data_IF_762535176467
#
_entry.id   IF_762535176467
#
_cell.length_a   1.000
_cell.length_b   1.000
_cell.length_c   1.000
_cell.angle_alpha   90.00
_cell.angle_beta   90.00
_cell.angle_gamma   90.00
#
_symmetry.space_group_name_H-M   'P 1'
#
loop_
_entity.id
_entity.type
_entity.pdbx_description
1 polymer ?
#
# COMPACT_ATOMS: atom_id res chain seq x y z
N UNK A 1 -50.73 -31.97 22.45
CA UNK A 1 -50.85 -33.20 22.73
C UNK A 1 -51.32 -34.13 21.27
N UNK A 2 -50.87 -34.56 20.56
CA UNK A 2 -51.48 -35.84 20.08
C UNK A 2 -50.11 -36.69 19.05
N UNK A 3 -50.10 -37.82 20.17
CA UNK A 3 -49.27 -39.29 19.64
C UNK A 3 -49.98 -39.95 18.49
N UNK A 4 -49.46 -40.96 17.54
CA UNK A 4 -49.33 -41.97 16.70
C UNK A 4 -50.08 -41.48 15.39
N UNK A 5 -48.97 -41.62 14.72
CA UNK A 5 -49.06 -42.43 13.50
C UNK A 5 -47.76 -43.57 13.11
N UNK A 6 -47.27 -44.70 13.90
CA UNK A 6 -46.25 -45.64 13.29
C UNK A 6 -46.49 -46.48 11.97
N UNK A 7 -45.51 -47.13 11.35
CA UNK A 7 -45.24 -48.25 10.87
C UNK A 7 -45.41 -48.11 8.83
N UNK A 8 -44.46 -48.83 8.84
CA UNK A 8 -44.11 -49.38 7.40
C UNK A 8 -43.38 -48.07 5.94
N UNK A 9 -42.43 -48.26 5.74
CA UNK A 9 -42.17 -48.11 4.41
C UNK A 9 -40.19 -48.73 4.96
N UNK A 10 -39.90 -50.00 5.23
CA UNK A 10 -38.96 -50.41 5.23
C UNK A 10 -38.13 -51.39 4.25
N UNK A 11 -38.19 -50.82 2.97
CA UNK A 11 -37.69 -51.88 2.00
C UNK A 11 -37.25 -50.82 0.66
N UNK A 12 -36.20 -49.91 0.71
CA UNK A 12 -35.53 -49.08 -0.56
C UNK A 12 -34.16 -49.16 -0.17
N UNK A 13 -33.71 -49.64 0.47
CA UNK A 13 -31.86 -50.16 1.27
C UNK A 13 -31.39 -50.95 0.58
N UNK A 14 -30.34 -51.00 -0.73
CA UNK A 14 -30.60 -51.97 -1.25
C UNK A 14 -30.01 -51.74 -2.87
N UNK A 15 -28.61 -50.90 -3.01
CA UNK A 15 -28.49 -50.97 -4.60
C UNK A 15 -27.60 -49.26 -4.32
N UNK A 16 -27.21 -48.85 -3.41
CA UNK A 16 -26.38 -47.86 -3.47
C UNK A 16 -24.55 -48.42 -4.13
N UNK A 17 -24.15 -47.79 -5.25
CA UNK A 17 -22.90 -48.70 -5.82
C UNK A 17 -22.06 -48.03 -4.17
N UNK A 18 -21.44 -49.29 -3.99
CA UNK A 18 -19.72 -48.59 -3.07
C UNK A 18 -19.20 -48.01 -4.43
N UNK A 19 -19.13 -47.03 -4.78
CA UNK A 19 -17.91 -46.16 -5.53
C UNK A 19 -17.68 -46.21 -4.67
N UNK A 20 -16.04 -47.24 -4.81
CA UNK A 20 -14.57 -47.08 -4.25
C UNK A 20 -14.30 -45.54 -3.90
N UNK A 21 -14.37 -44.95 -3.56
CA UNK A 21 -14.03 -43.85 -2.68
C UNK A 21 -12.51 -44.32 -2.78
N UNK A 22 -11.57 -43.85 -4.16
CA UNK A 22 -10.49 -44.30 -4.64
C UNK A 22 -9.75 -43.18 -3.31
N UNK A 23 -8.96 -43.88 -2.41
CA UNK A 23 -7.87 -43.23 -1.17
C UNK A 23 -7.57 -42.22 -1.76
N UNK A 24 -7.77 -41.10 -2.23
CA UNK A 24 -6.74 -40.53 -2.51
C UNK A 24 -6.05 -39.30 -1.78
N UNK A 25 -4.79 -39.55 -1.75
CA UNK A 25 -4.31 -39.17 0.23
C UNK A 25 -4.09 -37.66 -0.36
N UNK A 26 -3.51 -36.79 0.40
CA UNK A 26 -3.11 -35.56 0.64
C UNK A 26 -1.99 -34.97 -0.19
N UNK A 27 -0.99 -35.70 -0.71
CA UNK A 27 -0.24 -35.16 -1.66
C UNK A 27 -0.95 -35.38 -3.19
N UNK A 28 -1.87 -36.22 -3.59
CA UNK A 28 -2.51 -36.45 -4.81
C UNK A 28 -3.29 -34.93 -5.10
N UNK A 29 -4.26 -34.32 -3.47
CA UNK A 29 -5.31 -33.55 -3.86
C UNK A 29 -4.15 -32.03 -4.14
N UNK A 30 -2.76 -32.11 -3.17
CA UNK A 30 -2.69 -31.15 -2.98
C UNK A 30 -1.58 -30.79 -4.64
N UNK A 31 -0.82 -31.49 -4.85
CA UNK A 31 -0.52 -31.62 -6.74
C UNK A 31 -1.75 -30.93 -7.70
N UNK A 32 -2.82 -31.69 -7.28
CA UNK A 32 -4.14 -30.99 -7.96
C UNK A 32 -4.17 -29.88 -7.95
N UNK A 33 -4.50 -29.20 -6.74
CA UNK A 33 -4.60 -28.15 -6.12
C UNK A 33 -3.65 -27.16 -6.34
N UNK A 34 -2.25 -27.48 -6.43
CA UNK A 34 -0.85 -26.48 -7.05
C UNK A 34 -1.33 -26.18 -8.96
N UNK A 35 -1.46 -27.46 -9.47
CA UNK A 35 -1.92 -27.29 -11.33
C UNK A 35 -3.39 -26.65 -11.01
N UNK A 36 -4.23 -26.55 -10.38
CA UNK A 36 -5.25 -25.52 -10.50
C UNK A 36 -4.83 -24.08 -10.19
N UNK A 37 -4.21 -24.21 -9.22
CA UNK A 37 -3.55 -22.61 -9.13
C UNK A 37 -2.45 -21.99 -9.93
N UNK A 38 -1.73 -22.62 -10.51
CA UNK A 38 -1.16 -22.14 -11.76
C UNK A 38 -1.92 -22.56 -13.03
N UNK A 39 -2.93 -22.68 -13.24
CA UNK A 39 -4.28 -22.43 -13.98
C UNK A 39 -4.83 -21.16 -13.74
N UNK A 40 -4.89 -20.59 -12.56
CA UNK A 40 -5.51 -19.29 -11.65
C UNK A 40 -6.86 -20.10 -11.52
N UNK A 41 -7.80 -21.44 -11.60
CA UNK A 41 -8.60 -21.98 -11.44
C UNK A 41 -8.52 -21.80 -9.32
N UNK A 42 -9.35 -20.38 -9.51
CA UNK A 42 -8.82 -19.92 -7.87
C UNK A 42 -10.23 -20.43 -7.00
N UNK A 43 -11.35 -20.92 -7.28
CA UNK A 43 -12.46 -22.09 -6.97
C UNK A 43 -11.85 -23.21 -6.50
N UNK A 44 -11.36 -23.59 -7.53
CA UNK A 44 -10.83 -25.43 -7.20
C UNK A 44 -10.02 -25.50 -6.43
N UNK A 45 -9.10 -24.32 -6.93
CA UNK A 45 -7.99 -24.08 -5.73
C UNK A 45 -8.43 -24.31 -4.18
N UNK A 46 -9.28 -23.57 -3.81
CA UNK A 46 -9.89 -23.31 -2.47
C UNK A 46 -10.69 -24.97 -2.21
N UNK A 47 -11.38 -25.44 -3.00
CA UNK A 47 -11.82 -26.56 -2.75
C UNK A 47 -10.58 -27.58 -2.78
N UNK A 48 -10.02 -28.05 -3.10
CA UNK A 48 -8.97 -28.87 -2.95
C UNK A 48 -7.93 -28.73 -1.87
N UNK A 49 -7.51 -27.36 -1.44
CA UNK A 49 -6.74 -26.57 -0.85
C UNK A 49 -7.25 -27.07 0.94
N UNK A 50 -8.25 -26.93 1.12
CA UNK A 50 -9.50 -26.96 2.15
C UNK A 50 -9.89 -28.57 2.11
N UNK A 51 -9.99 -29.48 1.21
CA UNK A 51 -9.66 -30.74 1.29
C UNK A 51 -8.27 -31.45 1.90
N UNK A 52 -7.22 -31.03 1.40
CA UNK A 52 -6.26 -31.38 1.68
C UNK A 52 -5.63 -31.31 2.99
N UNK A 53 -5.58 -29.72 3.53
CA UNK A 53 -5.96 -29.62 4.92
C UNK A 53 -6.93 -30.54 5.75
N UNK A 54 -8.08 -30.63 5.37
CA UNK A 54 -8.83 -31.85 6.33
C UNK A 54 -7.98 -32.77 6.65
N UNK A 55 -7.83 -33.54 5.54
CA UNK A 55 -6.31 -34.99 5.57
C UNK A 55 -5.36 -34.80 6.02
N UNK A 56 -4.66 -33.82 6.27
CA UNK A 56 -3.09 -33.03 6.64
C UNK A 56 -2.95 -32.16 6.66
N UNK A 57 -3.48 -30.93 8.09
CA UNK A 57 -3.40 -29.89 8.57
C UNK A 57 -2.16 -29.17 8.37
N UNK A 58 -1.17 -29.74 9.18
CA UNK A 58 0.58 -28.97 9.16
C UNK A 58 0.98 -28.97 7.77
N UNK A 59 1.75 -27.85 7.99
CA UNK A 59 2.56 -27.57 6.60
C UNK A 59 3.78 -28.27 7.15
N UNK A 60 4.90 -29.28 6.08
CA UNK A 60 5.98 -29.57 6.16
C UNK A 60 6.90 -29.09 4.63
N UNK A 61 8.25 -29.21 5.35
CA UNK A 61 9.49 -28.92 4.19
C UNK A 61 10.29 -29.85 4.52
N UNK A 62 10.68 -30.44 4.01
CA UNK A 62 9.95 -31.34 2.94
C UNK A 62 9.15 -31.99 3.41
N UNK A 63 8.22 -32.51 2.70
CA UNK A 63 7.08 -33.39 2.94
C UNK A 63 6.99 -34.24 1.52
N UNK A 64 7.05 -35.90 2.10
CA UNK A 64 7.12 -36.87 1.64
C UNK A 64 5.94 -37.69 1.33
N UNK A 65 5.59 -37.92 0.13
CA UNK A 65 4.59 -39.07 -0.36
C UNK A 65 4.48 -39.80 -1.94
N UNK A 66 4.36 -40.44 -1.60
CA UNK A 66 4.74 -41.89 -2.88
C UNK A 66 5.80 -41.62 -3.43
N UNK A 67 7.01 -41.84 -2.98
CA UNK A 67 8.64 -41.34 -2.78
C UNK A 67 8.64 -40.03 -3.57
N UNK A 68 7.67 -38.93 -3.87
CA UNK A 68 8.09 -37.59 -4.50
C UNK A 68 8.48 -36.96 -2.88
N UNK A 69 9.07 -36.17 -3.11
CA UNK A 69 9.60 -35.06 -2.20
C UNK A 69 9.36 -33.46 -2.58
N UNK A 70 8.44 -32.97 -1.46
CA UNK A 70 7.71 -31.80 -2.38
C UNK A 70 8.05 -30.11 -1.16
N UNK A 71 7.55 -28.91 -1.46
CA UNK A 71 7.04 -28.46 -0.36
C UNK A 71 5.57 -27.89 -0.17
N UNK A 72 5.24 -28.49 0.99
CA UNK A 72 3.56 -28.64 1.79
C UNK A 72 3.39 -27.39 2.66
N UNK A 73 2.69 -26.51 1.58
CA UNK A 73 2.32 -25.38 2.55
C UNK A 73 0.78 -24.51 2.19
N UNK A 74 -0.57 -26.03 2.41
CA UNK A 74 -1.39 -25.29 1.70
C UNK A 74 -1.88 -24.40 2.39
N UNK A 75 -2.20 -23.97 3.72
CA UNK A 75 -2.40 -22.34 3.69
C UNK A 75 -1.93 -21.56 2.90
N UNK A 76 -1.04 -20.88 2.58
CA UNK A 76 -0.45 -20.30 1.65
C UNK A 76 -1.16 -20.03 0.59
N UNK A 77 -1.27 -21.53 -0.03
CA UNK A 77 -2.21 -21.49 -1.67
C UNK A 77 -3.37 -20.91 -1.64
N UNK A 78 -4.08 -21.64 0.30
CA UNK A 78 -5.63 -21.12 0.57
C UNK A 78 -5.81 -19.71 0.35
N UNK A 79 -4.50 -19.26 1.32
CA UNK A 79 -4.65 -17.65 1.22
C UNK A 79 -4.94 -16.81 0.26
N UNK A 80 -4.33 -17.08 -1.18
CA UNK A 80 -4.09 -16.98 -2.11
C UNK A 80 -5.17 -17.26 -2.92
N UNK A 81 -5.80 -17.73 -2.95
CA UNK A 81 -7.61 -18.46 -3.61
C UNK A 81 -8.08 -17.48 -2.95
N UNK A 82 -8.45 -17.63 -1.24
CA UNK A 82 -9.17 -16.37 -0.57
C UNK A 82 -9.03 -14.91 -1.19
N UNK A 83 -8.03 -15.02 -1.43
CA UNK A 83 -7.71 -13.35 -1.82
C UNK A 83 -8.23 -13.54 -3.12
N UNK A 84 -8.26 -14.03 -4.17
CA UNK A 84 -8.41 -13.83 -5.65
C UNK A 84 -10.19 -13.81 -5.56
N UNK A 85 -10.45 -15.05 -4.76
CA UNK A 85 -12.20 -14.93 -5.04
C UNK A 85 -12.73 -14.01 -4.31
N UNK A 86 -12.20 -12.98 -3.49
CA UNK A 86 -12.48 -11.53 -2.89
C UNK A 86 -13.11 -11.70 -1.16
N UNK A 87 -12.59 -12.88 -1.07
CA UNK A 87 -12.51 -13.26 0.59
C UNK A 87 -11.06 -12.74 1.26
N UNK A 88 -10.77 -11.33 1.38
CA UNK A 88 -9.42 -10.75 1.95
C UNK A 88 -9.52 -11.21 3.34
N UNK A 89 -10.36 -11.66 4.23
CA UNK A 89 -10.59 -11.85 5.61
C UNK A 89 -9.85 -13.05 5.90
N UNK A 90 -10.70 -14.03 5.16
CA UNK A 90 -10.15 -15.68 4.88
C UNK A 90 -9.02 -15.59 4.58
N UNK A 91 -8.13 -14.72 3.62
CA UNK A 91 -6.92 -14.70 2.97
C UNK A 91 -6.14 -14.35 4.33
N UNK A 92 -6.40 -13.31 4.74
CA UNK A 92 -5.56 -12.68 6.12
C UNK A 92 -5.38 -13.80 7.20
N UNK A 93 -6.22 -14.28 7.32
CA UNK A 93 -6.56 -15.43 8.41
C UNK A 93 -5.36 -16.70 7.84
N UNK A 94 -5.53 -16.88 6.71
CA UNK A 94 -4.86 -18.20 6.47
C UNK A 94 -3.39 -18.38 5.69
N UNK A 95 -2.81 -17.12 5.72
CA UNK A 95 -1.74 -16.44 5.87
C UNK A 95 -1.28 -16.59 7.10
N UNK A 96 -2.06 -15.92 7.87
CA UNK A 96 -1.13 -15.77 9.19
C UNK A 96 -1.16 -17.58 9.84
N UNK A 97 -1.76 -18.08 9.67
CA UNK A 97 -1.78 -19.27 9.56
C UNK A 97 -0.85 -20.49 9.23
N UNK A 98 -0.57 -19.96 7.99
CA UNK A 98 1.02 -20.45 7.44
C UNK A 98 2.07 -19.89 7.57
N UNK A 99 2.72 -18.58 8.33
CA UNK A 99 3.11 -17.86 9.40
C UNK A 99 3.37 -18.66 10.46
N UNK A 100 1.77 -19.00 10.90
CA UNK A 100 2.49 -18.94 12.50
C UNK A 100 3.04 -20.83 12.54
N UNK A 101 2.48 -21.49 11.65
CA UNK A 101 2.93 -22.94 11.53
C UNK A 101 4.86 -22.81 11.27
N UNK A 102 5.09 -21.82 10.65
CA UNK A 102 6.86 -21.96 10.64
C UNK A 102 7.07 -22.01 9.48
N UNK A 103 6.99 -23.43 9.03
CA UNK A 103 7.30 -24.28 7.83
C UNK A 103 8.03 -23.12 6.32
N UNK A 104 6.90 -22.46 5.93
CA UNK A 104 7.10 -21.02 5.15
C UNK A 104 8.22 -20.60 5.12
N UNK A 105 8.99 -20.18 6.15
CA UNK A 105 10.09 -19.39 6.83
C UNK A 105 11.13 -19.63 5.33
N UNK A 106 10.94 -21.09 5.92
CA UNK A 106 12.22 -21.84 4.98
C UNK A 106 12.13 -21.95 4.07
N UNK A 107 11.13 -21.72 3.13
CA UNK A 107 11.00 -21.82 1.03
C UNK A 107 11.31 -21.10 0.74
N UNK A 108 10.82 -20.98 -0.42
CA UNK A 108 10.97 -20.13 -1.55
C UNK A 108 10.28 -19.15 -1.97
N UNK A 109 8.81 -19.16 -0.86
CA UNK A 109 7.31 -18.59 -0.69
C UNK A 109 7.39 -17.60 0.52
N UNK A 110 8.26 -17.96 1.21
CA UNK A 110 8.48 -16.67 2.28
C UNK A 110 8.42 -15.08 1.69
N UNK A 111 8.98 -14.76 0.55
CA UNK A 111 9.04 -13.48 0.03
C UNK A 111 7.76 -13.04 -0.55
N UNK A 112 6.83 -14.08 -1.16
CA UNK A 112 5.47 -14.44 -1.87
C UNK A 112 4.92 -13.61 -0.82
N UNK A 113 4.47 -14.85 0.34
CA UNK A 113 3.86 -14.37 1.81
C UNK A 113 3.91 -13.01 2.21
N UNK A 114 4.72 -12.18 2.35
CA UNK A 114 4.67 -10.82 3.03
C UNK A 114 4.51 -10.15 1.60
N UNK A 115 4.62 -10.37 0.05
CA UNK A 115 3.88 -9.48 -0.20
C UNK A 115 2.48 -9.61 -0.72
N UNK A 116 2.20 -10.82 -0.19
CA UNK A 116 0.22 -11.11 -0.02
C UNK A 116 -0.30 -10.68 0.86
N UNK A 117 0.54 -10.55 2.11
CA UNK A 117 -0.04 -9.54 3.22
C UNK A 117 -0.48 -8.30 2.85
N UNK A 118 0.87 -7.98 2.43
CA UNK A 118 0.59 -6.35 2.56
C UNK A 118 -1.17 -5.90 1.21
N UNK A 119 -1.15 -6.76 0.32
CA UNK A 119 -2.23 -6.61 -1.08
C UNK A 119 -3.25 -6.96 -0.08
N UNK A 120 -3.25 -7.92 0.71
CA UNK A 120 -4.86 -8.08 1.69
C UNK A 120 -4.71 -6.93 2.35
N UNK A 121 -3.90 -6.36 3.31
CA UNK A 121 -3.91 -5.03 3.93
C UNK A 121 -4.90 -3.82 3.18
N UNK A 122 -3.83 -3.57 1.81
CA UNK A 122 -4.09 -2.88 0.69
C UNK A 122 -5.73 -2.83 0.44
N UNK A 123 -6.35 -3.92 0.38
CA UNK A 123 -7.15 -4.55 -0.06
C UNK A 123 -8.30 -3.79 0.84
N UNK A 124 -8.14 -4.47 2.31
CA UNK A 124 -8.74 -3.97 3.68
C UNK A 124 -9.15 -2.91 3.96
N UNK A 125 -7.88 -1.45 3.33
CA UNK A 125 -8.40 -0.38 3.37
C UNK A 125 -8.60 0.38 2.41
N UNK A 126 -8.85 0.31 0.90
CA UNK A 126 -9.61 0.02 0.30
C UNK A 126 -10.83 -0.11 0.32
N UNK A 127 -11.27 -1.14 0.92
CA UNK A 127 -12.91 -1.96 0.86
C UNK A 127 -13.29 -1.07 2.36
N UNK A 128 -12.82 -0.57 3.13
CA UNK A 128 -12.80 0.51 4.84
C UNK A 128 -13.38 2.17 3.75
N UNK A 129 -12.47 2.07 2.73
CA UNK A 129 -12.52 3.62 1.91
C UNK A 129 -13.72 3.59 1.45
N UNK A 130 -14.10 2.83 0.57
CA UNK A 130 -15.41 2.15 -0.34
C UNK A 130 -16.54 2.49 0.73
N UNK A 131 -16.07 1.65 2.07
CA UNK A 131 -17.77 1.74 2.73
C UNK A 131 -17.98 3.18 3.09
N UNK A 132 -17.11 3.53 3.62
CA UNK A 132 -17.26 5.25 4.50
C UNK A 132 -17.56 5.96 3.05
N UNK A 133 -17.37 6.06 2.08
CA UNK A 133 -17.57 6.99 1.12
C UNK A 133 -18.75 7.33 0.84
N UNK A 134 -19.98 6.76 1.14
CA UNK A 134 -21.29 7.08 1.30
C UNK A 134 -21.50 8.31 2.54
N UNK A 135 -21.05 7.37 3.46
CA UNK A 135 -21.08 8.68 4.57
C UNK A 135 -20.24 9.68 4.94
N UNK A 136 -19.17 9.45 4.07
CA UNK A 136 -18.19 10.91 4.25
C UNK A 136 -18.80 12.19 3.38
N UNK A 137 -19.36 11.08 1.89
CA UNK A 137 -20.16 12.34 1.09
C UNK A 137 -21.30 12.95 1.96
N UNK A 138 -22.00 12.20 2.30
CA UNK A 138 -22.92 13.01 3.29
C UNK A 138 -22.63 14.34 4.31
N UNK A 139 -21.32 13.47 5.23
CA UNK A 139 -20.62 14.27 6.15
C UNK A 139 -19.87 15.73 5.54
N UNK A 140 -19.79 15.70 4.21
CA UNK A 140 -18.86 16.65 3.24
C UNK A 140 -20.17 17.56 2.92
N UNK A 141 -21.27 17.09 2.27
CA UNK A 141 -22.37 17.75 2.10
C UNK A 141 -23.29 18.44 3.35
N UNK A 142 -23.33 18.12 4.70
CA UNK A 142 -23.48 18.62 5.96
C UNK A 142 -22.69 19.78 5.88
N UNK A 143 -21.28 19.61 5.92
CA UNK A 143 -20.23 20.97 6.24
C UNK A 143 -20.56 21.46 4.94
N UNK A 144 -20.52 21.57 3.93
CA UNK A 144 -21.24 22.57 2.95
C UNK A 144 -22.15 23.47 2.92
N UNK A 145 -23.37 22.56 3.54
CA UNK A 145 -24.55 23.22 3.93
C UNK A 145 -24.50 23.97 5.05
N UNK A 146 -23.90 23.82 6.39
CA UNK A 146 -23.63 24.61 7.54
C UNK A 146 -22.64 25.49 7.30
N UNK A 147 -22.27 25.94 6.36
CA UNK A 147 -20.86 26.96 5.82
C UNK A 147 -22.19 27.81 4.89
N UNK A 148 -23.05 27.40 3.85
CA UNK A 148 -23.45 28.09 3.30
C UNK A 148 -24.40 29.05 4.12
N UNK A 149 -24.91 28.94 5.39
CA UNK A 149 -25.61 28.78 6.20
C UNK A 149 -25.22 29.82 7.08
N UNK A 150 -23.98 29.60 7.99
CA UNK A 150 -23.05 30.65 8.37
C UNK A 150 -22.74 31.89 7.52
N UNK A 151 -22.24 31.53 5.97
CA UNK A 151 -22.23 33.40 5.39
C UNK A 151 -24.12 33.81 5.22
N UNK A 152 -25.26 32.95 5.03
CA UNK A 152 -26.33 33.82 4.93
C UNK A 152 -26.45 34.78 6.60
N UNK A 153 -26.14 34.19 7.31
CA UNK A 153 -26.44 34.22 8.68
C UNK A 153 -25.74 36.02 9.10
N UNK A 154 -24.21 35.79 8.39
CA UNK A 154 -23.38 36.99 8.21
C UNK A 154 -23.90 37.98 7.51
N UNK A 155 -24.69 37.68 6.41
CA UNK A 155 -25.79 38.55 5.71
C UNK A 155 -26.64 39.81 6.61
N UNK A 156 -27.01 38.74 7.37
CA UNK A 156 -28.41 39.48 8.16
C UNK A 156 -27.39 40.60 9.21
N UNK A 157 -27.67 41.74 9.13
CA UNK A 157 -27.18 43.17 9.86
C UNK A 157 -27.27 42.68 12.00
N UNK A 158 -25.95 42.38 12.51
CA UNK A 158 -26.51 41.60 14.02
C UNK A 158 -26.42 40.21 14.04
N UNK A 159 -26.28 39.11 12.94
CA UNK A 159 -26.56 37.82 12.84
C UNK A 159 -25.46 37.11 13.42
N UNK A 160 -24.43 37.82 12.91
CA UNK A 160 -22.96 37.32 13.69
C UNK A 160 -22.37 37.65 15.03
N UNK A 161 -23.32 38.44 15.77
CA UNK A 161 -23.18 38.77 16.92
C UNK A 161 -24.01 38.16 18.10
N UNK A 162 -24.75 37.01 17.36
CA UNK A 162 -25.64 36.38 18.37
C UNK A 162 -24.97 35.06 18.66
N UNK A 163 -25.27 34.54 20.45
CA UNK A 163 -24.99 33.47 20.98
C UNK A 163 -24.86 31.78 20.01
N UNK A 164 -26.34 32.29 19.32
CA UNK A 164 -25.83 31.22 18.36
C UNK A 164 -25.32 30.86 17.36
N UNK A 165 -25.18 32.03 16.80
CA UNK A 165 -24.05 31.92 15.74
C UNK A 165 -22.74 31.61 16.09
N UNK A 166 -21.81 32.17 17.11
CA UNK A 166 -20.72 31.60 18.32
C UNK A 166 -20.76 30.09 18.60
N UNK A 167 -22.29 29.27 18.79
CA UNK A 167 -22.28 28.01 19.28
C UNK A 167 -22.29 27.45 17.79
N UNK A 168 -22.82 28.07 16.80
CA UNK A 168 -22.81 27.63 15.38
C UNK A 168 -21.35 26.96 15.08
N UNK A 169 -20.66 28.18 14.81
CA UNK A 169 -19.36 28.47 14.65
C UNK A 169 -18.34 27.06 15.61
N UNK A 170 -18.86 26.96 17.08
CA UNK A 170 -17.72 25.81 17.68
C UNK A 170 -17.92 24.72 16.81
N UNK A 171 -19.57 24.03 16.77
CA UNK A 171 -19.98 22.93 15.71
C UNK A 171 -19.60 22.40 14.23
N UNK A 172 -19.42 23.63 13.89
CA UNK A 172 -18.83 23.38 12.46
C UNK A 172 -17.39 23.28 12.22
N UNK A 173 -16.35 23.96 13.52
CA UNK A 173 -14.99 23.73 13.20
C UNK A 173 -15.25 22.29 14.11
N UNK A 174 -15.69 22.12 15.15
CA UNK A 174 -15.50 20.34 15.54
C UNK A 174 -15.77 19.25 14.52
N UNK A 175 -16.85 19.68 13.62
CA UNK A 175 -17.77 19.03 12.50
C UNK A 175 -16.27 18.87 11.16
N UNK A 176 -15.82 20.33 11.20
CA UNK A 176 -14.26 20.14 10.20
C UNK A 176 -13.09 19.22 11.07
N UNK A 177 -12.55 19.42 11.91
CA UNK A 177 -11.51 18.82 12.65
C UNK A 177 -11.94 17.27 12.57
N UNK A 178 -13.21 16.85 12.88
CA UNK A 178 -13.69 15.29 13.01
C UNK A 178 -13.75 14.77 11.92
N UNK A 179 -14.23 15.49 10.65
CA UNK A 179 -14.01 14.89 9.47
C UNK A 179 -12.25 14.47 8.77
N UNK A 180 -11.58 15.48 9.27
CA UNK A 180 -10.31 15.48 8.82
C UNK A 180 -9.63 14.41 9.49
N UNK A 181 -9.96 13.75 10.74
CA UNK A 181 -9.28 12.67 11.62
C UNK A 181 -10.17 11.52 11.31
N UNK A 182 -10.78 11.53 10.46
CA UNK A 182 -11.99 10.52 10.48
C UNK A 182 -11.67 9.44 9.89
N UNK A 183 -10.54 9.58 8.75
CA UNK A 183 -9.73 8.28 7.95
C UNK A 183 -10.44 7.34 7.82
N UNK A 184 -10.94 6.41 7.71
CA UNK A 184 -12.34 5.47 7.68
C UNK A 184 -12.98 5.31 8.14
N UNK A 185 -13.29 5.23 9.74
CA UNK A 185 -14.60 5.73 10.64
C UNK A 185 -15.54 6.21 10.14
N UNK A 186 -16.33 5.06 9.62
CA UNK A 186 -17.90 5.34 9.35
C UNK A 186 -18.83 5.90 10.76
N UNK A 187 -18.48 5.81 11.88
CA UNK A 187 -19.09 6.42 13.38
C UNK A 187 -18.44 7.67 13.21
N UNK A 188 -16.91 7.98 13.22
CA UNK A 188 -16.65 9.38 13.12
C UNK A 188 -17.54 9.83 11.98
N UNK A 189 -17.54 9.95 10.93
CA UNK A 189 -18.44 10.76 9.68
C UNK A 189 -19.70 11.05 9.90
N UNK A 190 -20.50 10.22 10.41
CA UNK A 190 -21.84 10.17 11.00
C UNK A 190 -22.11 11.37 12.32
N UNK A 191 -20.90 11.31 13.23
CA UNK A 191 -20.84 12.38 14.11
C UNK A 191 -20.66 13.44 13.72
N UNK A 192 -19.20 14.05 12.63
CA UNK A 192 -19.27 14.86 11.93
C UNK A 192 -21.01 15.76 11.14
N UNK A 193 -21.31 14.54 10.52
CA UNK A 193 -22.45 15.12 10.23
C UNK A 193 -23.35 15.54 11.02
N UNK A 194 -23.49 15.11 12.16
CA UNK A 194 -24.70 15.09 12.88
C UNK A 194 -24.18 16.64 13.76
N UNK A 195 -22.82 16.99 14.00
CA UNK A 195 -22.29 17.95 14.42
C UNK A 195 -22.76 19.46 13.37
N UNK A 196 -22.00 19.19 12.22
CA UNK A 196 -22.67 19.76 10.82
C UNK A 196 -24.05 20.76 10.53
N UNK A 197 -25.10 19.54 10.67
CA UNK A 197 -26.64 19.99 11.10
C UNK A 197 -27.07 20.77 12.10
N UNK A 198 -26.55 20.43 13.00
CA UNK A 198 -26.30 21.33 14.48
C UNK A 198 -26.02 22.56 13.87
N UNK A 199 -24.53 22.65 13.44
CA UNK A 199 -24.01 23.98 13.23
C UNK A 199 -25.24 24.87 12.59
N UNK A 200 -25.76 24.29 11.51
CA UNK A 200 -26.80 24.31 10.17
C UNK A 200 -27.78 25.71 10.61
N UNK A 201 -28.75 24.52 12.08
CA UNK A 201 -29.55 24.70 12.72
C UNK A 201 -29.42 26.27 13.60
N UNK A 202 -28.07 26.17 13.92
CA UNK A 202 -28.01 27.53 14.94
C UNK A 202 -27.80 28.60 13.96
N UNK A 203 -26.98 28.62 12.74
CA UNK A 203 -26.73 29.92 11.94
C UNK A 203 -28.48 30.03 11.40
N UNK A 204 -29.23 29.10 11.18
CA UNK A 204 -30.46 29.53 10.69
C UNK A 204 -31.18 30.29 11.28
N UNK A 205 -31.06 29.66 12.66
CA UNK A 205 -31.54 30.33 13.93
C UNK A 205 -30.83 32.02 14.41
N UNK A 206 -29.75 32.40 14.32
CA UNK A 206 -29.32 33.52 14.16
C UNK A 206 -29.65 34.35 12.91
N UNK A 207 -29.82 33.80 12.21
CA UNK A 207 -30.31 34.56 10.97
C UNK A 207 -31.51 35.23 11.12
N UNK A 208 -32.78 34.14 11.72
CA UNK A 208 -33.86 34.42 12.32
C UNK A 208 -34.03 35.32 13.54
N UNK A 209 -33.12 35.41 14.44
CA UNK A 209 -33.31 36.62 15.44
C UNK A 209 -32.73 37.45 14.91
N UNK A 210 -31.58 37.65 14.45
CA UNK A 210 -31.48 39.43 14.02
C UNK A 210 -32.44 39.45 13.12
N UNK A 211 -32.88 39.00 12.37
CA UNK A 211 -34.37 39.84 11.22
C UNK A 211 -35.21 39.97 12.14
N UNK A 212 -35.33 39.53 13.65
CA UNK A 212 -37.10 39.86 14.56
C UNK A 212 -35.96 41.18 15.36
N UNK A 213 -34.92 40.99 15.47
CA UNK A 213 -34.40 42.16 16.40
C UNK A 213 -34.70 43.33 15.26
N UNK A 214 -34.45 43.75 14.01
CA UNK A 214 -34.53 44.27 13.13
C UNK A 214 -36.03 45.11 13.29
N UNK A 215 -37.32 44.12 13.24
CA UNK A 215 -38.58 44.67 13.43
C UNK A 215 -39.25 45.22 14.47
N UNK A 216 -37.88 45.04 15.71
CA UNK A 216 -38.72 45.70 17.02
C UNK A 216 -38.41 47.25 16.89
N UNK A 217 -39.35 47.87 17.30
CA UNK A 217 -39.40 49.31 17.14
C UNK A 217 -38.55 50.12 17.95
N UNK A 218 -37.27 50.43 17.56
CA UNK A 218 -36.59 51.22 18.52
C UNK A 218 -37.08 52.53 19.71
N UNK A 219 -36.99 51.85 20.62
CA UNK A 219 -37.31 52.46 21.84
C UNK A 219 -36.19 53.33 21.72
N UNK A 220 -35.78 54.61 20.97
CA UNK A 220 -34.88 55.35 21.81
C UNK A 220 -33.85 55.35 23.15
N UNK A 221 -32.77 54.86 23.41
CA UNK A 221 -32.66 55.23 24.23
C UNK A 221 -31.77 55.94 24.75
N UNK A 222 -31.24 56.57 25.87
CA UNK A 222 -30.80 57.85 25.53
C UNK A 222 -29.41 57.85 25.61
N UNK A 223 -28.65 59.05 24.99
CA UNK A 223 -27.58 58.78 24.68
C UNK A 223 -26.45 59.14 25.58
N UNK A 224 -25.80 57.98 25.57
CA UNK A 224 -24.23 57.61 26.60
C UNK A 224 -23.23 58.16 26.05
N UNK A 225 -22.36 58.50 26.47
CA UNK A 225 -21.20 59.29 25.75
C UNK A 225 -20.04 58.27 25.00
N UNK A 226 -19.03 58.68 24.04
CA UNK A 226 -18.30 57.39 23.35
C UNK A 226 -17.88 56.85 23.91
N UNK A 227 -17.88 55.36 23.63
CA UNK A 227 -17.20 54.20 23.67
C UNK A 227 -15.95 54.49 22.61
N UNK A 228 -15.02 53.77 23.23
CA UNK A 228 -13.60 53.26 22.25
C UNK A 228 -13.71 52.48 21.64
N UNK A 229 -13.30 52.79 20.18
CA UNK A 229 -13.02 52.14 18.73
C UNK A 229 -12.77 50.77 19.07
N UNK A 230 -13.80 49.40 19.05
CA UNK A 230 -13.56 48.15 18.97
C UNK A 230 -12.90 47.44 18.25
N UNK A 231 -12.57 48.41 16.77
CA UNK A 231 -11.94 47.68 15.62
C UNK A 231 -10.63 48.04 15.55
N UNK A 232 -10.05 48.84 16.78
CA UNK A 232 -8.70 48.94 16.94
C UNK A 232 -8.06 47.84 17.99
N UNK A 233 -8.99 47.35 18.85
CA UNK A 233 -8.35 46.59 20.06
C UNK A 233 -8.39 44.88 19.15
N UNK A 234 -9.38 44.64 18.27
CA UNK A 234 -9.61 43.54 17.35
C UNK A 234 -8.51 43.64 16.32
N UNK A 235 -8.20 44.31 15.69
CA UNK A 235 -6.74 44.40 15.18
C UNK A 235 -5.73 44.43 16.06
N UNK A 236 -5.49 44.82 17.05
CA UNK A 236 -3.80 44.94 17.83
C UNK A 236 -4.27 43.62 18.77
N UNK A 237 -5.40 42.52 18.92
CA UNK A 237 -5.14 41.44 18.94
C UNK A 237 -4.78 40.34 18.31
N UNK A 238 -5.17 41.04 16.90
CA UNK A 238 -4.80 40.05 15.42
C UNK A 238 -3.51 39.77 15.42
N UNK A 239 -2.79 41.12 15.78
CA UNK A 239 -1.29 40.89 15.15
C UNK A 239 -0.34 40.59 16.81
N UNK A 240 -1.08 40.39 17.53
CA UNK A 240 -0.22 39.73 18.86
C UNK A 240 -0.59 38.43 18.83
N UNK A 241 -1.46 38.20 18.61
CA UNK A 241 -1.81 36.65 17.70
C UNK A 241 -1.14 36.21 16.78
N UNK A 242 -0.99 36.78 15.95
CA UNK A 242 -0.06 36.17 14.66
C UNK A 242 1.64 36.05 15.12
N UNK A 243 1.95 37.29 16.23
CA UNK A 243 3.15 37.32 15.98
C UNK A 243 3.53 36.41 17.49
N UNK A 244 2.48 35.75 18.23
CA UNK A 244 2.82 34.37 19.21
C UNK A 244 2.98 33.30 18.66
N UNK A 245 1.88 32.92 17.41
CA UNK A 245 2.04 31.79 16.35
C UNK A 245 3.26 31.86 15.79
N UNK A 246 3.98 32.94 15.37
CA UNK A 246 4.93 32.92 14.79
C UNK A 246 6.45 32.68 15.19
N UNK A 247 6.31 33.08 16.65
CA UNK A 247 7.30 32.08 17.54
C UNK A 247 7.30 31.27 18.01
N UNK A 248 6.01 30.52 18.09
CA UNK A 248 5.64 29.03 18.14
C UNK A 248 6.22 27.95 17.36
N UNK A 249 5.90 28.66 16.42
CA UNK A 249 6.16 27.78 14.65
C UNK A 249 7.31 27.83 14.87
N UNK A 250 8.55 28.36 14.63
CA UNK A 250 9.77 29.17 14.44
C UNK A 250 10.40 27.68 15.34
N UNK A 251 10.03 27.84 16.10
CA UNK A 251 10.75 27.12 17.70
C UNK A 251 10.38 26.01 17.33
N UNK A 252 9.10 25.06 16.51
CA UNK A 252 9.37 24.04 16.58
C UNK A 252 10.05 23.74 14.67
N UNK A 253 9.91 24.41 13.99
CA UNK A 253 11.10 23.90 12.55
C UNK A 253 12.24 24.22 13.24
N UNK A 254 12.93 24.70 13.97
CA UNK A 254 13.95 24.86 14.57
C UNK A 254 14.64 23.45 15.17
N UNK A 255 13.29 22.92 16.27
CA UNK A 255 13.52 21.24 16.54
C UNK A 255 14.00 20.56 15.41
N UNK A 256 12.67 20.65 14.65
CA UNK A 256 12.86 19.89 13.17
C UNK A 256 14.03 20.06 12.86
N UNK A 257 14.84 20.50 12.11
CA UNK A 257 15.96 20.93 11.88
C UNK A 257 17.04 20.19 12.89
N UNK A 258 16.99 20.56 13.92
CA UNK A 258 17.64 19.67 14.81
C UNK A 258 18.15 18.10 14.67
N UNK A 259 16.55 17.78 14.84
CA UNK A 259 16.51 16.43 14.45
C UNK A 259 16.86 15.37 13.07
N UNK A 260 17.00 16.55 12.09
CA UNK A 260 17.75 16.09 10.49
C UNK A 260 19.06 16.26 10.90
N UNK A 261 19.51 16.95 11.67
CA UNK A 261 21.12 17.10 11.88
C UNK A 261 21.50 15.68 12.31
N UNK A 262 20.66 15.18 13.54
CA UNK A 262 20.71 14.12 14.54
C UNK A 262 20.53 12.72 13.37
N UNK A 263 19.70 12.82 12.71
CA UNK A 263 19.28 11.64 11.57
C UNK A 263 20.33 11.69 10.71
N UNK A 264 20.79 12.61 10.26
CA UNK A 264 21.98 12.78 8.86
C UNK A 264 23.00 12.11 9.70
N UNK A 265 23.88 12.57 10.68
CA UNK A 265 24.53 11.47 11.42
C UNK A 265 24.81 10.41 11.83
N UNK A 266 23.70 10.16 12.33
CA UNK A 266 23.12 8.70 13.11
C UNK A 266 23.20 7.63 11.63
N UNK A 267 22.59 7.88 10.27
CA UNK A 267 22.43 7.41 9.33
C UNK A 267 23.01 7.58 7.99
N UNK A 268 24.28 7.99 8.19
CA UNK A 268 24.90 8.04 7.31
C UNK A 268 25.05 7.75 5.90
N UNK A 269 25.03 6.20 6.28
CA UNK A 269 24.75 4.80 5.57
C UNK A 269 24.05 4.13 4.68
N UNK A 270 22.70 4.67 5.39
CA UNK A 270 20.96 4.55 4.91
C UNK A 270 20.78 5.67 3.89
N UNK A 271 21.06 5.03 2.70
CA UNK A 271 20.59 5.87 1.70
C UNK A 271 19.03 6.15 1.69
N UNK A 272 17.67 5.57 2.11
CA UNK A 272 16.85 5.79 2.01
C UNK A 272 16.35 6.61 3.16
N UNK A 273 16.98 7.02 4.43
CA UNK A 273 17.03 7.61 5.28
C UNK A 273 17.99 9.08 5.19
N UNK A 274 18.78 9.23 4.26
CA UNK A 274 19.24 10.16 3.65
C UNK A 274 18.63 10.62 2.61
N UNK A 275 18.18 10.24 1.56
CA UNK A 275 16.55 10.94 0.69
C UNK A 275 15.92 11.46 1.67
N UNK A 276 15.05 10.85 2.44
CA UNK A 276 14.56 11.32 3.19
C UNK A 276 14.45 12.85 3.51
N UNK A 277 15.65 12.63 4.72
CA UNK A 277 15.86 13.69 5.24
C UNK A 277 16.61 15.13 4.32
N UNK A 278 17.34 14.63 3.24
CA UNK A 278 17.41 15.87 2.38
C UNK A 278 16.05 16.31 1.91
N UNK A 279 14.69 15.96 1.53
CA UNK A 279 13.63 16.29 1.13
C UNK A 279 12.84 16.98 2.46
N UNK A 280 12.93 16.76 3.26
CA UNK A 280 12.74 17.18 4.43
C UNK A 280 13.46 18.71 5.23
N UNK A 281 14.63 18.68 4.59
CA UNK A 281 15.00 19.83 4.80
C UNK A 281 14.68 21.10 3.68
N UNK A 282 14.32 20.52 2.71
CA UNK A 282 14.12 21.31 1.51
C UNK A 282 12.44 21.67 1.73
N UNK A 283 12.01 21.05 2.65
CA UNK A 283 10.34 21.37 2.83
C UNK A 283 10.16 22.18 4.69
N UNK A 284 11.19 21.97 4.90
CA UNK A 284 11.30 22.77 6.67
C UNK A 284 11.80 23.88 5.81
N UNK A 285 12.47 24.48 5.13
CA UNK A 285 12.73 26.24 4.25
C UNK A 285 11.31 26.31 3.96
N UNK A 286 11.06 25.44 3.01
CA UNK A 286 9.47 26.09 2.13
C UNK A 286 8.57 26.51 3.49
N UNK A 287 8.22 25.87 4.53
CA UNK A 287 7.84 26.48 5.74
C UNK A 287 8.58 27.12 6.65
N UNK A 288 9.46 27.67 6.68
CA UNK A 288 10.16 28.80 6.92
C UNK A 288 9.71 30.00 6.01
N UNK A 289 9.90 29.99 4.89
CA UNK A 289 9.64 31.00 4.00
C UNK A 289 8.11 31.24 3.87
N UNK A 290 6.96 30.30 4.30
CA UNK A 290 5.55 30.48 4.68
C UNK A 290 5.18 30.91 6.03
N UNK A 291 5.58 30.66 7.08
CA UNK A 291 5.76 31.58 7.68
C UNK A 291 6.11 32.98 8.25
N UNK A 292 6.86 32.82 7.45
CA UNK A 292 7.66 34.58 7.16
C UNK A 292 6.13 35.66 6.22
N UNK A 293 5.90 34.61 5.64
CA UNK A 293 4.78 35.67 4.78
C UNK A 293 3.59 35.31 5.21
N UNK A 294 3.23 34.60 6.50
CA UNK A 294 1.70 34.48 6.60
C UNK A 294 1.53 36.02 7.35
N UNK A 295 0.09 36.04 6.44
CA UNK A 295 -0.85 37.42 7.14
C UNK A 295 -1.65 37.16 8.12
N UNK A 296 -2.48 35.89 8.09
CA UNK A 296 -2.96 35.54 8.88
C UNK A 296 -2.81 34.52 9.59
N UNK A 297 -3.41 34.65 11.67
CA UNK A 297 -3.11 33.61 12.44
C UNK A 297 -3.23 31.88 11.72
N UNK A 298 -4.54 32.09 11.08
CA UNK A 298 -4.79 30.61 10.43
C UNK A 298 -3.58 30.19 9.47
N UNK A 299 -2.62 30.98 8.66
CA UNK A 299 -1.73 30.29 7.88
C UNK A 299 -0.61 30.23 8.92
N UNK A 300 -0.27 30.54 9.82
CA UNK A 300 0.63 30.07 10.65
C UNK A 300 0.12 29.10 11.76
N UNK A 301 -1.08 28.94 11.33
CA UNK A 301 -1.37 26.97 12.14
C UNK A 301 -1.39 26.31 11.14
N UNK A 302 -1.33 26.52 9.65
CA UNK A 302 -1.30 25.55 9.12
C UNK A 302 0.15 25.26 8.70
N UNK A 303 1.06 26.11 8.65
CA UNK A 303 2.44 25.60 8.90
C UNK A 303 2.48 24.92 9.99
N UNK A 304 2.16 25.24 11.21
CA UNK A 304 2.46 24.76 12.65
C UNK A 304 2.04 23.38 12.19
N UNK A 305 0.80 22.88 11.71
CA UNK A 305 0.41 21.40 11.45
C UNK A 305 1.14 20.58 10.74
N UNK A 306 1.73 21.33 9.37
CA UNK A 306 2.26 20.44 8.20
C UNK A 306 4.32 20.34 8.88
N UNK A 307 4.70 20.96 10.10
CA UNK A 307 5.81 20.68 10.90
C UNK A 307 5.46 19.74 11.22
N UNK A 308 4.52 19.38 12.54
CA UNK A 308 4.39 18.66 13.35
C UNK A 308 4.12 17.65 12.39
N UNK A 309 3.30 17.35 11.49
CA UNK A 309 3.45 15.89 10.79
C UNK A 309 4.53 15.33 10.28
N UNK A 310 5.41 16.45 9.99
CA UNK A 310 6.57 15.66 9.62
C UNK A 310 7.94 15.37 10.26
N UNK A 311 7.60 16.09 11.67
CA UNK A 311 8.03 15.89 12.32
C UNK A 311 7.99 14.30 13.30
N UNK A 312 6.83 13.97 13.39
CA UNK A 312 6.09 12.54 13.33
C UNK A 312 6.71 11.49 12.35
N UNK A 313 6.58 11.76 11.22
CA UNK A 313 7.12 10.97 10.02
C UNK A 313 8.46 11.17 10.02
N UNK A 314 9.16 11.59 10.57
CA UNK A 314 10.45 11.54 11.02
C UNK A 314 11.04 10.65 12.09
N UNK A 315 10.30 11.06 13.06
CA UNK A 315 10.77 10.04 14.15
C UNK A 315 9.97 8.37 13.97
N UNK A 316 8.73 8.38 12.93
CA UNK A 316 8.40 6.99 12.71
C UNK A 316 9.81 6.24 12.02
N UNK A 317 10.41 7.01 10.74
CA UNK A 317 11.20 6.49 9.84
C UNK A 317 12.99 6.09 10.95
N UNK A 318 13.62 7.28 11.82
CA UNK A 318 13.76 7.01 12.98
C UNK A 318 14.07 5.71 13.62
N UNK A 319 12.89 5.61 14.30
CA UNK A 319 12.36 4.27 15.43
C UNK A 319 12.65 2.65 14.17
N UNK A 320 12.16 2.88 13.08
CA UNK A 320 12.12 1.89 12.28
C UNK A 320 13.97 1.43 12.06
N UNK A 321 14.30 2.99 11.46
CA UNK A 321 16.07 2.30 10.85
C UNK A 321 16.50 1.79 12.53
N UNK A 322 16.69 2.55 13.58
CA UNK A 322 17.35 2.44 14.80
C UNK A 322 16.50 0.64 15.00
N UNK A 323 15.35 0.23 14.73
CA UNK A 323 15.13 -1.18 15.02
C UNK A 323 15.58 -2.30 13.82
N UNK A 324 16.11 -1.57 13.08
CA UNK A 324 17.01 -2.39 11.33
C UNK A 324 18.33 -2.64 12.36
N UNK A 325 18.92 -1.71 12.59
CA UNK A 325 20.34 -1.66 13.60
C UNK A 325 20.79 -2.63 14.41
N UNK A 326 19.35 -2.56 15.38
CA UNK A 326 19.51 -3.11 16.66
C UNK A 326 19.16 -4.77 16.23
N UNK A 327 18.97 -5.38 15.30
CA UNK A 327 18.56 -6.53 15.41
C UNK A 327 20.37 -6.92 15.27
N UNK A 328 20.52 -8.58 15.94
CA UNK A 328 21.85 -8.67 16.53
C UNK A 328 22.65 -9.26 15.13
N UNK A 329 23.85 -8.98 14.59
CA UNK A 329 23.94 -9.09 13.24
C UNK A 329 24.99 -10.79 13.33
N UNK A 330 24.54 -12.04 14.46
CA UNK A 330 25.16 -12.83 15.17
C UNK A 330 24.46 -14.20 14.25
N UNK A 331 23.98 -13.92 12.91
CA UNK A 331 23.84 -15.15 12.17
C UNK A 331 24.23 -15.05 10.92
N UNK A 332 25.73 -15.52 10.68
CA UNK A 332 26.40 -15.73 9.08
C UNK A 332 25.30 -16.67 8.56
N UNK A 333 24.13 -16.39 7.64
CA UNK A 333 24.22 -16.50 6.45
C UNK A 333 24.95 -16.47 5.12
N UNK A 334 24.58 -17.36 4.30
CA UNK A 334 25.56 -16.85 2.80
C UNK A 334 24.50 -15.85 2.43
N UNK A 335 24.90 -14.53 2.07
CA UNK A 335 25.22 -13.42 1.51
C UNK A 335 23.51 -13.24 0.97
N UNK A 336 22.62 -13.08 1.16
CA UNK A 336 21.36 -12.58 0.83
C UNK A 336 21.84 -11.39 0.09
N UNK A 337 21.95 -11.27 -1.06
CA UNK A 337 22.27 -9.93 -2.34
C UNK A 337 20.67 -9.14 -1.49
N UNK A 338 20.84 -7.80 -1.13
CA UNK A 338 20.24 -7.48 -0.65
C UNK A 338 19.18 -7.17 -1.90
N UNK A 339 17.80 -6.55 -1.34
CA UNK A 339 16.62 -6.44 -1.89
C UNK A 339 16.84 -5.36 -2.97
N UNK A 340 17.95 -4.16 -2.31
CA UNK A 340 18.29 -3.06 -3.44
C UNK A 340 18.92 -3.50 -4.90
N UNK A 341 19.63 -4.86 -4.46
CA UNK A 341 20.94 -5.29 -5.52
C UNK A 341 19.89 -5.61 -6.78
N UNK A 342 18.88 -6.24 -5.91
CA UNK A 342 17.85 -7.25 -7.15
C UNK A 342 17.37 -6.62 -7.57
N UNK A 343 17.00 -5.60 -6.96
CA UNK A 343 15.70 -4.19 -7.87
C UNK A 343 16.90 -3.69 -9.58
N UNK A 344 18.22 -3.30 -8.77
CA UNK A 344 19.12 -2.72 -9.45
C UNK A 344 19.03 -4.07 -10.72
N UNK A 345 18.95 -5.40 -10.52
CA UNK A 345 19.46 -5.68 -11.48
C UNK A 345 18.14 -6.22 -12.37
N UNK A 346 16.95 -6.00 -11.46
CA UNK A 346 15.91 -5.92 -12.44
C UNK A 346 15.91 -5.07 -13.37
N UNK A 347 16.11 -3.47 -13.02
CA UNK A 347 16.11 -2.64 -13.94
C UNK A 347 16.66 -2.44 -15.03
N UNK A 348 18.37 -2.68 -14.88
CA UNK A 348 19.25 -3.14 -15.55
C UNK A 348 18.78 -3.97 -16.97
N UNK A 349 18.17 -5.33 -16.72
CA UNK A 349 17.34 -6.35 -17.43
C UNK A 349 16.22 -5.63 -18.44
N UNK A 350 15.22 -5.05 -17.49
CA UNK A 350 14.15 -4.43 -18.19
C UNK A 350 15.08 -3.60 -19.30
N UNK A 351 15.94 -2.52 -18.70
CA UNK A 351 16.72 -1.53 -20.16
C UNK A 351 17.22 -2.41 -21.19
N UNK A 352 17.62 -3.38 -20.82
CA UNK A 352 18.56 -4.35 -21.93
C UNK A 352 17.32 -4.82 -22.74
N UNK A 353 16.48 -5.39 -21.91
CA UNK A 353 15.41 -5.82 -22.74
C UNK A 353 14.44 -4.68 -23.72
N UNK A 354 14.32 -3.60 -22.89
CA UNK A 354 13.95 -2.48 -24.12
C UNK A 354 14.97 -2.31 -25.19
N UNK A 355 15.98 -2.08 -25.27
CA UNK A 355 17.28 -1.66 -26.00
C UNK A 355 16.86 -2.84 -27.02
N UNK A 356 16.92 -4.21 -26.84
CA UNK A 356 16.59 -5.23 -27.91
C UNK A 356 15.49 -5.36 -28.72
N UNK A 357 14.08 -4.71 -28.13
CA UNK A 357 12.80 -4.38 -28.81
C UNK A 357 12.86 -3.20 -29.62
N UNK A 358 13.70 -2.04 -29.15
CA UNK A 358 14.31 -0.78 -30.49
C UNK A 358 15.06 -1.25 -31.48
N UNK A 359 15.45 -2.35 -31.47
CA UNK A 359 16.47 -2.72 -32.69
C UNK A 359 17.82 -2.39 -32.20
N UNK A 360 18.10 -1.87 -30.82
CA UNK A 360 19.44 -1.39 -30.30
C UNK A 360 20.56 -1.89 -29.83
N UNK A 361 20.51 -3.32 -30.88
CA UNK A 361 21.55 -4.97 -30.22
C UNK A 361 22.94 -4.50 -29.87
N UNK A 362 23.42 -3.33 -29.75
CA UNK A 362 24.71 -2.99 -29.28
C UNK A 362 24.50 -2.66 -27.83
N UNK A 363 23.50 -1.37 -27.70
CA UNK A 363 23.58 -0.93 -26.46
C UNK A 363 22.66 -2.20 -25.26
N UNK A 364 22.37 -2.70 -25.86
CA UNK A 364 21.30 -4.12 -25.14
C UNK A 364 22.87 -5.30 -24.66
N UNK A 365 23.38 -5.65 -25.87
CA UNK A 365 24.80 -6.54 -25.55
C UNK A 365 25.61 -5.44 -24.45
N UNK A 366 25.87 -4.11 -24.31
CA UNK A 366 26.74 -3.61 -23.49
C UNK A 366 26.00 -3.33 -22.12
N UNK A 367 25.22 -3.21 -22.20
CA UNK A 367 24.16 -3.25 -20.55
C UNK A 367 24.25 -4.78 -20.11
N UNK A 368 23.62 -5.89 -20.53
CA UNK A 368 24.06 -7.05 -20.17
C UNK A 368 25.69 -7.65 -20.17
N UNK A 369 26.49 -6.80 -20.85
CA UNK A 369 27.79 -6.97 -20.50
C UNK A 369 28.54 -6.50 -19.15
N UNK A 370 27.77 -5.39 -18.83
CA UNK A 370 28.04 -4.45 -17.42
C UNK A 370 27.84 -5.86 -16.65
N UNK A 371 26.27 -6.10 -16.94
CA UNK A 371 25.98 -6.80 -15.72
C UNK A 371 26.86 -8.16 -15.52
N UNK A 372 27.01 -8.62 -15.99
CA UNK A 372 27.86 -10.09 -16.47
C UNK A 372 29.06 -9.75 -15.42
N UNK A 373 29.58 -9.06 -16.30
CA UNK A 373 31.27 -8.29 -15.77
C UNK A 373 30.59 -7.62 -13.98
N UNK A 374 30.17 -7.29 -13.53
CA UNK A 374 29.94 -7.38 -12.23
C UNK A 374 29.85 -7.94 -11.17
N UNK A 375 29.79 -8.97 -11.37
CA UNK A 375 29.54 -10.62 -10.56
C UNK A 375 27.98 -10.68 -10.22
N UNK A 376 27.44 -9.77 -10.78
CA UNK A 376 25.78 -9.95 -10.77
C UNK A 376 25.51 -10.40 -11.77
N UNK A 377 25.71 -11.68 -12.89
CA UNK A 377 26.05 -12.34 -13.98
C UNK A 377 24.15 -12.99 -13.66
N UNK A 378 23.61 -13.19 -13.73
CA UNK A 378 22.03 -13.91 -13.91
C UNK A 378 22.42 -14.53 -15.69
N UNK A 379 21.30 -16.22 -15.40
CA UNK A 379 20.99 -16.64 -16.40
C UNK A 379 20.31 -15.81 -17.59
N UNK A 380 19.53 -14.78 -16.86
CA UNK A 380 18.73 -13.95 -18.09
C UNK A 380 19.31 -13.16 -18.71
N UNK A 381 20.47 -12.65 -17.63
CA UNK A 381 21.41 -11.47 -18.50
C UNK A 381 22.28 -11.97 -19.74
N UNK A 382 22.82 -13.17 -19.47
CA UNK A 382 23.54 -14.43 -20.44
C UNK A 382 22.80 -14.18 -21.30
N UNK A 383 21.06 -15.33 -21.28
CA UNK A 383 20.39 -15.25 -22.34
C UNK A 383 20.11 -14.22 -22.97
N UNK A 384 19.31 -12.83 -22.41
CA UNK A 384 19.12 -11.91 -23.30
C UNK A 384 20.70 -11.38 -24.45
N UNK A 385 21.79 -11.09 -23.89
CA UNK A 385 22.63 -11.79 -24.61
C UNK A 385 23.02 -12.01 -25.62
N UNK A 386 22.68 -13.59 -25.64
CA UNK A 386 23.15 -14.53 -26.52
C UNK A 386 21.79 -14.02 -27.47
N UNK A 387 20.60 -13.90 -26.87
CA UNK A 387 19.60 -13.28 -28.11
C UNK A 387 20.00 -12.50 -29.06
N UNK A 388 20.29 -11.31 -28.47
CA UNK A 388 21.35 -10.01 -28.81
C UNK A 388 21.90 -9.99 -30.26
N UNK A 389 23.43 -11.39 -29.72
CA UNK A 389 24.29 -11.73 -31.11
C UNK A 389 23.65 -12.36 -31.95
N UNK A 390 22.77 -12.98 -31.86
CA UNK A 390 22.28 -14.12 -32.71
C UNK A 390 21.75 -13.58 -33.27
N UNK A 391 20.52 -12.33 -33.23
CA UNK A 391 19.93 -11.74 -34.16
C UNK A 391 20.98 -10.55 -34.76
N UNK A 392 22.02 -10.23 -34.35
CA UNK A 392 23.21 -9.40 -35.02
C UNK A 392 23.87 -10.21 -36.22
N UNK A 393 23.96 -11.53 -35.66
CA UNK A 393 24.65 -12.41 -36.49
C UNK A 393 23.89 -12.80 -37.81
N UNK A 394 22.66 -13.06 -37.50
CA UNK A 394 21.74 -13.43 -38.74
C UNK A 394 21.14 -12.00 -39.86
N UNK A 395 21.29 -10.67 -39.28
CA UNK A 395 21.23 -9.74 -39.82
C UNK A 395 22.33 -8.63 -40.41
N UNK A 396 23.70 -9.29 -39.83
CA UNK A 396 24.98 -8.57 -40.41
C UNK A 396 25.30 -10.09 -41.54
N UNK A 397 24.93 -11.31 -41.27
CA UNK A 397 25.74 -12.15 -41.78
C UNK A 397 27.32 -12.32 -41.59
N UNK A 398 27.57 -11.96 -39.71
CA UNK A 398 28.79 -12.48 -38.50
C UNK A 398 28.44 -13.86 -38.31
N UNK A 399 29.65 -14.66 -39.05
CA UNK A 399 29.69 -15.60 -38.33
C UNK A 399 30.38 -16.73 -36.84
N UNK A 400 31.00 -14.89 -36.76
CA UNK A 400 31.99 -14.87 -35.40
C UNK A 400 30.71 -14.77 -34.36
N UNK A 401 29.88 -13.88 -34.71
CA UNK A 401 28.11 -13.75 -33.47
C UNK A 401 27.93 -14.95 -33.15
N UNK A 402 27.84 -15.89 -33.72
CA UNK A 402 26.98 -17.04 -33.83
C UNK A 402 27.84 -17.85 -32.48
N UNK A 403 28.65 -17.93 -32.47
CA UNK A 403 29.55 -19.02 -31.26
C UNK A 403 29.40 -18.14 -30.08
N UNK A 404 29.75 -16.71 -30.25
CA UNK A 404 29.46 -15.90 -28.85
C UNK A 404 27.74 -16.45 -28.47
N UNK A 405 27.12 -16.63 -29.28
CA UNK A 405 25.93 -16.37 -28.54
C UNK A 405 25.67 -18.01 -28.45
N UNK A 406 25.99 -19.27 -29.16
CA UNK A 406 26.38 -20.50 -28.48
C UNK A 406 27.35 -20.20 -27.09
N UNK A 407 27.85 -19.76 -26.75
CA UNK A 407 28.70 -19.62 -25.24
C UNK A 407 27.76 -18.82 -24.26
N UNK A 408 27.29 -17.87 -24.57
CA UNK A 408 26.44 -17.21 -23.89
C UNK A 408 25.35 -18.16 -23.42
N UNK A 409 24.44 -18.63 -24.45
CA UNK A 409 23.16 -20.20 -24.11
C UNK A 409 23.78 -20.82 -23.46
N UNK A 410 24.81 -21.65 -23.62
CA UNK A 410 25.38 -22.22 -22.97
C UNK A 410 25.74 -22.28 -21.28
N UNK A 411 26.18 -20.88 -21.34
CA UNK A 411 26.29 -20.17 -19.61
C UNK A 411 25.19 -20.55 -19.09
N UNK A 412 23.96 -19.58 -19.50
CA UNK A 412 22.64 -19.26 -18.80
C UNK A 412 21.90 -20.59 -18.50
N UNK A 413 21.99 -21.66 -19.65
CA UNK A 413 21.48 -23.05 -19.55
C UNK A 413 22.38 -23.72 -17.88
N UNK A 414 23.81 -23.40 -17.93
CA UNK A 414 24.46 -23.73 -17.01
C UNK A 414 24.07 -23.55 -15.68
N UNK A 415 23.38 -22.04 -15.92
CA UNK A 415 23.11 -21.78 -14.36
C UNK A 415 21.98 -21.81 -14.09
N UNK A 416 20.49 -21.91 -15.25
CA UNK A 416 19.56 -22.25 -15.13
C UNK A 416 19.17 -23.28 -16.07
N UNK A 417 19.67 -25.05 -15.87
CA UNK A 417 18.98 -26.04 -16.93
C UNK A 417 17.87 -25.73 -17.54
N UNK A 418 16.69 -25.35 -16.56
CA UNK A 418 15.06 -25.23 -16.72
C UNK A 418 14.86 -24.25 -17.55
N UNK A 419 15.97 -22.60 -17.85
CA UNK A 419 15.44 -21.92 -18.99
C UNK A 419 14.94 -22.57 -20.49
N UNK A 420 14.00 -21.87 -21.06
CA UNK A 420 12.91 -22.09 -22.15
C UNK A 420 12.86 -20.30 -22.58
N UNK A 421 12.82 -20.69 -23.76
CA UNK A 421 12.30 -19.52 -24.53
C UNK A 421 10.95 -19.43 -24.91
N UNK A 422 9.84 -18.84 -24.89
CA UNK A 422 8.55 -18.48 -25.20
C UNK A 422 8.49 -18.11 -26.24
N UNK A 423 7.99 -19.31 -28.05
CA UNK A 423 7.46 -19.12 -29.06
C UNK A 423 7.13 -18.12 -29.62
N UNK A 424 5.95 -17.47 -28.76
CA UNK A 424 5.08 -16.40 -29.11
C UNK A 424 5.76 -14.92 -28.96
N UNK A 425 6.96 -14.93 -28.27
CA UNK A 425 7.95 -13.80 -27.95
C UNK A 425 9.12 -13.42 -28.87
N UNK A 426 9.49 -14.39 -29.20
CA UNK A 426 10.90 -14.59 -29.90
C UNK A 426 10.60 -15.43 -31.33
N UNK A 427 11.69 -15.20 -32.17
CA UNK A 427 11.53 -15.79 -33.29
C UNK A 427 11.52 -17.13 -33.26
N UNK A 428 11.11 -18.20 -33.93
CA UNK A 428 10.97 -19.56 -34.30
C UNK A 428 12.12 -20.20 -34.43
N UNK A 429 13.00 -19.72 -35.30
CA UNK A 429 14.43 -20.16 -35.42
C UNK A 429 15.47 -19.93 -34.49
N UNK A 430 15.25 -18.69 -33.36
CA UNK A 430 16.11 -18.32 -32.58
C UNK A 430 15.94 -19.62 -31.58
N UNK A 431 13.83 -19.81 -31.46
CA UNK A 431 13.89 -20.64 -30.25
C UNK A 431 14.60 -21.89 -30.38
N UNK A 432 14.27 -22.74 -31.98
CA UNK A 432 15.02 -23.90 -32.34
C UNK A 432 16.72 -23.82 -32.10
N UNK A 433 17.02 -22.69 -32.68
CA UNK A 433 18.59 -22.46 -32.29
C UNK A 433 19.51 -23.10 -31.03
N UNK A 434 18.13 -22.21 -29.80
CA UNK A 434 18.91 -22.14 -28.32
C UNK A 434 18.08 -23.84 -27.91
N UNK A 435 17.27 -24.57 -28.35
CA UNK A 435 16.60 -25.77 -27.98
C UNK A 435 17.92 -26.94 -28.53
N UNK A 436 18.37 -26.19 -29.71
CA UNK A 436 19.26 -27.45 -30.26
C UNK A 436 20.97 -27.73 -29.37
N UNK A 437 21.16 -26.46 -28.69
CA UNK A 437 22.24 -25.85 -28.11
C UNK A 437 22.17 -26.55 -26.50
N UNK A 438 20.62 -26.76 -26.53
CA UNK A 438 20.19 -27.57 -24.85
C UNK A 438 20.27 -28.62 -25.38
N UNK A 439 20.25 -29.34 -26.50
CA UNK A 439 19.82 -30.94 -26.52
C UNK A 439 21.25 -31.72 -26.65
N UNK A 440 22.06 -30.62 -26.75
CA UNK A 440 23.87 -31.06 -27.05
C UNK A 440 24.41 -31.12 -26.10
N UNK A 441 24.47 -30.64 -24.63
CA UNK A 441 24.73 -30.11 -23.78
C UNK A 441 24.83 -32.14 -22.81
N UNK A 442 25.61 -32.52 -22.71
CA UNK A 442 25.76 -33.80 -21.95
C UNK A 442 25.23 -33.72 -20.94
N UNK A 443 24.56 -34.93 -20.53
CA UNK A 443 23.35 -34.90 -19.57
C UNK A 443 24.65 -35.26 -17.81
#
# INVERSE_FOLDING_TARGET
>A
MNVRALTVVLLLLGGLPAFSATDEGWGDIYEKAQAAADRRDWPVTRDLMQKAIAIKAAEQNPAVYKKKSFVYVPHFWLGIALFHLGDVDGAAREFATSESQGVIRNTMYFAQLNGWKSKVQEEKVKRAQRAASDVRNAADTAIADATIKQGEAMMVPGGDRSDDFQKGRKFLDEAIRGYDKAGTDQAAYKKVAENADRAKALFESAAKSAKAAQQRPVTRPAVTPPKPDPAKLAEEQKQKDLAEGRVTVSAKLDALDAKLNEAEEGFKNDRSLQSYVQNARAQAEQWSALLAAAAEPSDVQKVGQSVAMAEEQLNQKLAMARAAKAQPEDVEMPSATSAAAIEEIRRDLRRAWGAFAAGTLTECESITTALISSKRGTDEAYAIRGIARYTEAMTKSDEGMLDKATSDFATALRLNPKLRFDRNHLSPKLVDYFDEIRKSRPR
#
